data_IF_156237276668
#
_entry.id   IF_156237276668
#
_cell.length_a   1.000
_cell.length_b   1.000
_cell.length_c   1.000
_cell.angle_alpha   90.00
_cell.angle_beta   90.00
_cell.angle_gamma   90.00
#
_symmetry.space_group_name_H-M   'P 1'
#
loop_
_entity.id
_entity.type
_entity.pdbx_description
1 polymer ?
#
# COMPACT_ATOMS: atom_id res chain seq x y z
N UNK A 1 -101.67 53.65 -90.95
CA UNK A 1 -102.10 54.03 -89.53
C UNK A 1 -102.31 52.90 -89.07
N UNK A 2 -103.04 51.68 -89.68
CA UNK A 2 -103.55 50.02 -89.14
C UNK A 2 -101.83 49.20 -88.90
N UNK A 3 -101.15 49.65 -89.73
CA UNK A 3 -99.90 48.65 -90.13
C UNK A 3 -98.59 49.00 -88.47
N UNK A 4 -98.68 50.25 -88.00
CA UNK A 4 -98.15 50.68 -87.29
C UNK A 4 -98.08 50.61 -86.15
N UNK A 5 -99.84 50.36 -85.66
CA UNK A 5 -100.35 49.83 -84.63
C UNK A 5 -100.06 48.53 -84.65
N UNK A 6 -100.00 47.52 -85.32
CA UNK A 6 -99.97 46.17 -85.69
C UNK A 6 -98.36 45.81 -85.22
N UNK A 7 -97.37 46.81 -85.97
CA UNK A 7 -96.34 46.95 -85.77
C UNK A 7 -95.81 46.78 -83.89
N UNK A 8 -96.51 47.98 -83.25
CA UNK A 8 -96.43 48.43 -81.82
C UNK A 8 -96.95 47.37 -81.10
N UNK A 9 -98.14 46.58 -81.12
CA UNK A 9 -98.39 44.92 -80.53
C UNK A 9 -97.65 43.76 -81.02
N UNK A 10 -97.10 43.86 -82.13
CA UNK A 10 -95.97 42.71 -82.00
C UNK A 10 -94.97 43.22 -81.46
N UNK A 11 -94.20 44.30 -81.30
CA UNK A 11 -93.49 44.65 -80.55
C UNK A 11 -93.56 44.24 -78.62
N UNK A 12 -94.74 44.75 -78.62
CA UNK A 12 -95.12 44.56 -77.11
C UNK A 12 -95.72 42.90 -76.76
N UNK A 13 -95.57 42.10 -77.62
CA UNK A 13 -95.63 40.98 -77.25
C UNK A 13 -94.48 40.43 -77.49
N UNK A 14 -93.72 40.67 -78.59
CA UNK A 14 -92.38 39.99 -78.21
C UNK A 14 -91.46 40.54 -77.11
N UNK A 15 -91.98 41.68 -76.77
CA UNK A 15 -91.10 42.27 -74.84
C UNK A 15 -91.64 41.67 -73.87
N UNK A 16 -93.02 41.57 -74.18
CA UNK A 16 -93.48 41.00 -72.79
C UNK A 16 -93.16 39.42 -72.59
N UNK A 17 -93.31 38.88 -73.87
CA UNK A 17 -92.35 37.39 -73.99
C UNK A 17 -91.37 36.67 -74.08
N UNK A 18 -90.32 37.84 -74.14
CA UNK A 18 -88.82 38.03 -74.16
C UNK A 18 -88.60 38.70 -72.04
N UNK A 19 -89.63 39.09 -71.97
CA UNK A 19 -89.49 39.42 -70.52
C UNK A 19 -89.77 38.26 -69.40
N UNK A 20 -90.98 37.79 -69.53
CA UNK A 20 -91.31 36.29 -68.94
C UNK A 20 -90.06 35.50 -69.39
N UNK A 21 -89.94 34.93 -70.72
CA UNK A 21 -89.10 33.92 -70.60
C UNK A 21 -87.44 33.83 -70.05
N UNK A 22 -87.07 35.14 -69.71
CA UNK A 22 -86.12 36.08 -69.31
C UNK A 22 -86.27 36.11 -67.33
N UNK A 23 -87.43 36.09 -67.37
CA UNK A 23 -87.68 35.59 -65.56
C UNK A 23 -87.90 34.48 -65.23
N UNK A 24 -88.20 33.63 -66.34
CA UNK A 24 -88.35 31.66 -65.79
C UNK A 24 -86.85 31.65 -65.83
N UNK A 25 -85.77 31.77 -66.73
CA UNK A 25 -84.56 31.29 -67.48
C UNK A 25 -83.92 31.90 -65.76
N UNK A 26 -84.18 32.98 -65.75
CA UNK A 26 -83.16 33.34 -64.19
C UNK A 26 -83.70 32.50 -63.21
N UNK A 27 -85.21 32.75 -62.91
CA UNK A 27 -85.90 31.68 -61.40
C UNK A 27 -85.13 30.38 -61.71
N UNK A 28 -84.69 30.03 -63.02
CA UNK A 28 -84.67 28.65 -63.05
C UNK A 28 -83.13 28.09 -63.02
N UNK A 29 -82.45 29.20 -63.14
CA UNK A 29 -81.08 29.12 -63.03
C UNK A 29 -80.58 29.67 -61.37
N UNK A 30 -81.71 30.43 -60.74
CA UNK A 30 -81.36 30.49 -59.02
C UNK A 30 -81.73 29.47 -58.76
N UNK A 31 -82.90 28.55 -59.18
CA UNK A 31 -82.93 27.55 -58.36
C UNK A 31 -82.41 26.67 -58.07
N UNK A 32 -81.78 26.12 -59.56
CA UNK A 32 -80.26 25.17 -59.82
C UNK A 32 -79.55 25.67 -58.61
N UNK A 33 -79.04 27.02 -58.92
CA UNK A 33 -77.88 27.26 -58.32
C UNK A 33 -78.47 26.62 -56.22
N UNK A 34 -79.40 26.93 -55.72
CA UNK A 34 -80.02 26.65 -54.77
C UNK A 34 -80.05 25.82 -54.26
N UNK A 35 -80.15 24.89 -55.75
CA UNK A 35 -80.17 22.85 -54.90
C UNK A 35 -78.89 22.41 -55.18
N UNK A 36 -77.95 23.51 -56.13
CA UNK A 36 -76.27 23.05 -56.08
C UNK A 36 -75.72 23.41 -54.76
N UNK A 37 -76.26 24.60 -54.41
CA UNK A 37 -75.65 24.94 -52.77
C UNK A 37 -75.94 24.07 -52.03
N UNK A 38 -77.18 23.57 -51.66
CA UNK A 38 -77.70 22.89 -51.00
C UNK A 38 -77.08 21.24 -50.84
N UNK A 39 -76.62 20.70 -51.85
CA UNK A 39 -76.34 19.42 -51.99
C UNK A 39 -74.79 19.96 -51.54
N UNK A 40 -74.24 21.17 -52.03
CA UNK A 40 -72.82 21.31 -51.40
C UNK A 40 -72.48 21.22 -50.05
N UNK A 41 -73.70 21.89 -49.21
CA UNK A 41 -73.83 22.27 -48.01
C UNK A 41 -73.62 20.59 -47.38
N UNK A 42 -74.78 20.23 -47.59
CA UNK A 42 -75.04 18.76 -47.05
C UNK A 42 -73.79 17.72 -46.92
N UNK A 43 -72.99 17.56 -48.46
CA UNK A 43 -72.37 16.94 -48.69
C UNK A 43 -70.53 17.74 -47.86
N UNK A 44 -70.95 18.84 -47.36
CA UNK A 44 -69.71 19.42 -46.47
C UNK A 44 -70.07 19.15 -45.41
N UNK A 45 -71.24 18.94 -44.83
CA UNK A 45 -72.08 18.67 -43.28
C UNK A 45 -71.50 16.94 -43.06
N UNK A 46 -72.07 16.14 -44.49
CA UNK A 46 -71.52 14.70 -44.09
C UNK A 46 -70.13 15.01 -44.10
N UNK A 47 -69.51 14.96 -44.90
CA UNK A 47 -67.63 15.52 -44.53
C UNK A 47 -67.10 15.77 -43.49
N UNK A 48 -68.16 16.77 -43.09
CA UNK A 48 -67.67 17.42 -41.21
C UNK A 48 -67.64 16.31 -40.33
N UNK A 49 -68.88 15.66 -40.66
CA UNK A 49 -69.51 14.39 -39.06
C UNK A 49 -68.23 13.33 -39.40
N UNK A 50 -68.34 12.49 -41.01
CA UNK A 50 -67.34 11.69 -41.03
C UNK A 50 -66.11 11.71 -40.23
N UNK A 51 -65.57 13.00 -40.62
CA UNK A 51 -63.87 13.62 -40.07
C UNK A 51 -64.19 13.68 -38.29
N UNK A 52 -65.07 13.95 -37.73
CA UNK A 52 -65.13 14.17 -36.72
C UNK A 52 -65.52 12.60 -36.14
N UNK A 53 -66.34 11.82 -36.46
CA UNK A 53 -66.31 10.30 -36.42
C UNK A 53 -64.47 9.63 -36.52
N UNK A 54 -64.06 9.61 -37.21
CA UNK A 54 -62.85 9.24 -37.37
C UNK A 54 -61.76 9.66 -36.70
N UNK A 55 -61.63 11.19 -36.18
CA UNK A 55 -61.03 11.54 -34.89
C UNK A 55 -61.63 11.44 -33.59
N UNK A 56 -62.52 10.56 -33.66
CA UNK A 56 -63.14 10.34 -32.21
C UNK A 56 -62.72 8.75 -32.40
N UNK A 57 -62.86 8.17 -32.87
CA UNK A 57 -62.31 6.51 -33.34
C UNK A 57 -60.85 6.75 -32.99
N UNK A 58 -60.08 7.80 -33.73
CA UNK A 58 -58.09 7.40 -33.67
C UNK A 58 -58.16 7.69 -32.40
N UNK A 59 -59.14 8.82 -31.45
CA UNK A 59 -58.67 9.38 -30.12
C UNK A 59 -58.81 8.37 -29.48
N UNK A 60 -59.81 7.18 -29.42
CA UNK A 60 -60.18 6.16 -28.44
C UNK A 60 -59.41 4.86 -29.06
N UNK A 61 -58.62 4.57 -29.99
CA UNK A 61 -57.94 3.64 -30.09
C UNK A 61 -56.56 4.23 -29.52
N UNK A 62 -55.96 5.47 -29.65
CA UNK A 62 -54.78 6.30 -29.00
C UNK A 62 -54.94 5.64 -27.73
N UNK A 63 -56.35 5.73 -26.69
CA UNK A 63 -56.56 6.21 -25.29
C UNK A 63 -56.80 4.29 -24.81
N UNK A 64 -56.71 3.66 -25.61
CA UNK A 64 -56.60 2.08 -25.45
C UNK A 64 -55.35 1.57 -25.69
N UNK A 65 -54.64 2.20 -26.74
CA UNK A 65 -53.31 1.98 -26.75
C UNK A 65 -52.41 2.34 -25.67
N UNK A 66 -52.51 3.45 -25.13
CA UNK A 66 -52.37 4.45 -24.42
C UNK A 66 -52.14 3.46 -23.33
N UNK A 67 -53.32 3.21 -22.71
CA UNK A 67 -53.97 2.33 -21.26
C UNK A 67 -52.88 1.47 -21.53
N UNK A 68 -52.88 0.46 -22.65
CA UNK A 68 -52.06 -1.10 -22.90
C UNK A 68 -50.91 -0.55 -22.37
N UNK A 69 -49.99 0.26 -22.77
CA UNK A 69 -48.71 0.61 -22.73
C UNK A 69 -48.46 0.95 -20.79
N UNK A 70 -49.65 2.08 -20.41
CA UNK A 70 -48.92 1.89 -19.02
C UNK A 70 -49.35 0.96 -18.02
N UNK A 71 -50.35 0.00 -18.34
CA UNK A 71 -50.78 -1.35 -17.53
C UNK A 71 -49.68 -2.12 -17.73
N UNK A 72 -48.97 -2.32 -18.98
CA UNK A 72 -47.47 -3.46 -19.14
C UNK A 72 -46.73 -2.54 -18.37
N UNK A 73 -46.15 -1.29 -17.85
CA UNK A 73 -45.00 -0.49 -17.19
C UNK A 73 -45.41 -1.12 -16.26
N UNK A 74 -46.40 -0.60 -15.70
CA UNK A 74 -46.87 -0.67 -14.61
C UNK A 74 -46.51 -2.03 -13.79
N UNK A 75 -47.11 -3.31 -14.57
CA UNK A 75 -46.88 -4.19 -13.85
C UNK A 75 -45.47 -5.01 -14.06
N UNK A 76 -44.51 -4.22 -15.21
CA UNK A 76 -43.08 -4.45 -15.31
C UNK A 76 -42.46 -3.95 -13.79
N UNK A 77 -42.60 -2.82 -13.81
CA UNK A 77 -42.37 -1.91 -12.73
C UNK A 77 -42.41 -2.38 -10.97
N UNK A 78 -44.38 -3.22 -10.86
CA UNK A 78 -44.28 -4.02 -9.89
C UNK A 78 -43.22 -5.41 -9.83
N UNK A 79 -43.16 -6.20 -10.80
CA UNK A 79 -42.09 -7.26 -11.10
C UNK A 79 -40.62 -6.91 -10.21
N UNK A 80 -40.82 -5.55 -10.90
CA UNK A 80 -39.22 -5.20 -10.37
C UNK A 80 -39.18 -4.69 -8.77
N UNK A 81 -40.08 -3.97 -8.15
CA UNK A 81 -40.13 -3.87 -6.77
C UNK A 81 -39.76 -5.06 -6.42
N UNK A 82 -41.12 -6.18 -6.43
CA UNK A 82 -40.57 -7.41 -5.62
C UNK A 82 -39.79 -8.12 -5.49
N UNK A 83 -39.03 -8.20 -6.98
CA UNK A 83 -37.58 -8.62 -7.41
C UNK A 83 -36.34 -7.45 -6.13
N UNK A 84 -36.66 -6.78 -5.86
CA UNK A 84 -36.04 -5.80 -5.35
C UNK A 84 -36.30 -5.93 -3.55
N UNK A 85 -37.48 -5.71 -3.32
CA UNK A 85 -38.11 -6.66 -1.78
C UNK A 85 -37.60 -7.76 -1.62
N UNK A 86 -37.48 -8.79 -2.32
CA UNK A 86 -37.23 -10.18 -1.89
C UNK A 86 -35.63 -9.95 -1.66
N UNK A 87 -34.80 -9.16 -2.74
CA UNK A 87 -33.35 -9.26 -2.47
C UNK A 87 -32.91 -8.42 -1.04
N UNK A 88 -33.98 -7.37 -0.63
CA UNK A 88 -33.52 -6.62 0.32
C UNK A 88 -34.18 -7.46 1.87
N UNK A 89 -35.12 -7.98 1.70
CA UNK A 89 -35.72 -8.92 2.53
C UNK A 89 -34.63 -10.30 3.07
N UNK A 90 -33.51 -10.68 2.20
CA UNK A 90 -32.75 -11.80 2.14
C UNK A 90 -31.62 -11.20 2.57
N UNK A 91 -31.34 -10.08 2.59
CA UNK A 91 -29.98 -9.18 2.86
C UNK A 91 -30.30 -8.88 4.73
N UNK A 92 -31.42 -8.27 4.69
CA UNK A 92 -31.84 -7.86 6.14
C UNK A 92 -32.04 -9.46 6.68
N UNK A 93 -32.21 -10.48 6.50
CA UNK A 93 -31.85 -12.38 7.22
C UNK A 93 -30.91 -12.07 7.53
N UNK A 94 -29.52 -11.89 6.27
CA UNK A 94 -28.48 -12.00 6.29
C UNK A 94 -27.72 -11.14 7.56
N UNK A 95 -28.14 -10.17 7.60
CA UNK A 95 -27.29 -8.99 8.41
C UNK A 95 -27.92 -9.27 10.19
N UNK A 96 -29.14 -9.93 10.28
CA UNK A 96 -29.41 -9.85 11.52
C UNK A 96 -29.07 -11.29 11.94
N UNK A 97 -28.44 -12.37 10.95
CA UNK A 97 -27.86 -13.77 11.38
C UNK A 97 -26.64 -13.54 12.06
N UNK A 98 -26.16 -13.02 11.16
CA UNK A 98 -24.30 -12.28 11.05
C UNK A 98 -24.71 -10.86 12.15
N UNK A 99 -25.62 -10.54 13.05
CA UNK A 99 -25.64 -9.62 14.35
C UNK A 99 -26.03 -10.52 15.43
N UNK A 100 -26.66 -11.72 15.03
CA UNK A 100 -26.92 -12.53 16.49
C UNK A 100 -25.64 -13.51 16.47
N UNK A 101 -24.57 -13.74 15.18
CA UNK A 101 -23.46 -14.95 16.03
C UNK A 101 -22.65 -13.18 16.17
N UNK A 102 -21.76 -12.39 15.93
CA UNK A 102 -21.36 -11.46 16.91
C UNK A 102 -21.62 -11.15 18.19
N UNK A 103 -23.46 -10.95 18.36
CA UNK A 103 -23.40 -10.67 19.80
C UNK A 103 -23.00 -12.09 20.75
N UNK A 104 -22.98 -13.40 20.01
CA UNK A 104 -22.94 -14.60 20.86
C UNK A 104 -21.33 -14.81 20.87
N UNK A 105 -20.56 -14.45 19.87
CA UNK A 105 -18.65 -14.07 20.23
C UNK A 105 -18.63 -12.96 20.94
N UNK A 106 -18.92 -12.19 20.89
CA UNK A 106 -18.80 -10.55 21.90
C UNK A 106 -19.04 -11.41 23.44
N UNK A 107 -20.40 -11.90 23.54
CA UNK A 107 -20.33 -12.68 25.12
C UNK A 107 -19.55 -13.47 25.52
N UNK A 108 -19.30 -14.58 24.60
CA UNK A 108 -18.10 -15.72 24.51
C UNK A 108 -16.80 -14.98 24.85
N UNK A 109 -16.35 -13.91 24.50
CA UNK A 109 -15.03 -12.89 24.63
C UNK A 109 -15.14 -12.35 25.90
N UNK A 110 -16.55 -11.81 26.03
CA UNK A 110 -16.06 -11.53 27.77
C UNK A 110 -16.66 -12.16 28.45
N UNK A 111 -16.79 -13.21 28.80
CA UNK A 111 -16.52 -14.61 29.69
C UNK A 111 -14.96 -14.82 29.49
N UNK A 112 -14.99 -14.81 28.93
CA UNK A 112 -13.48 -15.02 28.56
C UNK A 112 -12.14 -14.32 29.14
N UNK A 113 -12.47 -12.88 29.02
CA UNK A 113 -11.82 -11.79 29.42
C UNK A 113 -11.75 -11.92 31.38
N UNK A 114 -13.44 -12.15 31.75
CA UNK A 114 -13.76 -12.24 33.00
C UNK A 114 -12.37 -13.36 33.52
N UNK A 115 -12.68 -14.69 33.02
CA UNK A 115 -12.12 -15.73 33.24
C UNK A 115 -10.76 -15.68 33.41
N UNK A 116 -9.92 -15.33 32.23
CA UNK A 116 -8.67 -14.33 32.41
C UNK A 116 -7.88 -13.70 33.45
N UNK A 117 -8.61 -12.81 33.63
CA UNK A 117 -8.67 -11.72 34.72
C UNK A 117 -8.52 -12.39 36.24
N UNK A 118 -10.01 -13.27 36.61
CA UNK A 118 -9.39 -14.11 37.70
C UNK A 118 -8.62 -15.28 38.09
N UNK A 119 -7.98 -15.97 36.67
CA UNK A 119 -7.04 -16.62 36.67
C UNK A 119 -5.77 -15.93 37.13
N UNK A 120 -5.42 -14.30 35.89
CA UNK A 120 -4.25 -13.42 36.16
C UNK A 120 -4.38 -13.33 37.88
N UNK A 121 -5.37 -12.63 38.90
CA UNK A 121 -5.24 -12.27 39.94
C UNK A 121 -4.87 -13.68 40.80
N UNK A 122 -5.25 -15.39 40.74
CA UNK A 122 -4.95 -16.82 41.51
C UNK A 122 -3.59 -16.68 41.35
N UNK A 123 -3.04 -16.46 40.38
CA UNK A 123 -1.58 -16.85 39.75
C UNK A 123 -0.84 -15.58 40.41
N UNK A 124 -0.79 -14.67 40.29
CA UNK A 124 -0.47 -13.45 41.39
C UNK A 124 -0.29 -13.67 42.61
N UNK A 125 -1.27 -14.07 43.40
CA UNK A 125 -1.69 -14.51 44.89
C UNK A 125 -0.64 -15.73 45.15
N UNK A 126 -0.79 -17.27 44.06
CA UNK A 126 -0.05 -18.08 43.97
C UNK A 126 1.54 -18.06 44.16
N UNK A 127 1.71 -16.98 43.49
CA UNK A 127 3.23 -16.91 43.10
C UNK A 127 3.66 -15.54 44.07
N UNK A 128 3.19 -15.00 45.00
CA UNK A 128 3.57 -14.12 46.26
C UNK A 128 3.52 -15.29 47.45
N UNK A 129 2.83 -16.07 47.70
CA UNK A 129 2.22 -17.39 48.55
C UNK A 129 4.00 -18.04 48.03
N UNK A 130 4.18 -18.28 46.84
CA UNK A 130 5.57 -19.18 46.89
C UNK A 130 6.76 -18.26 46.99
N UNK A 131 6.23 -16.67 46.87
CA UNK A 131 7.53 -15.99 47.11
C UNK A 131 8.06 -16.45 48.66
N UNK A 132 7.16 -15.93 49.52
CA UNK A 132 7.07 -16.11 50.86
C UNK A 132 7.15 -17.49 51.74
N UNK A 133 7.04 -18.44 50.55
CA UNK A 133 6.96 -19.97 51.72
C UNK A 133 8.45 -19.87 50.84
N UNK A 134 8.92 -19.61 49.93
CA UNK A 134 10.55 -19.82 49.64
C UNK A 134 11.63 -18.79 50.79
N UNK A 135 11.16 -17.93 50.46
CA UNK A 135 11.76 -17.00 52.03
C UNK A 135 11.98 -17.56 53.38
N UNK A 136 10.94 -17.86 53.74
CA UNK A 136 10.22 -18.59 54.99
C UNK A 136 11.38 -20.34 54.92
N UNK A 137 11.50 -20.55 53.97
CA UNK A 137 12.24 -22.14 53.96
C UNK A 137 13.63 -21.94 53.78
N UNK A 138 14.38 -20.50 52.92
CA UNK A 138 15.65 -20.39 52.86
C UNK A 138 16.61 -19.88 54.12
N UNK A 139 15.28 -18.87 54.38
CA UNK A 139 15.50 -18.29 55.94
C UNK A 139 16.42 -16.94 55.15
N UNK A 140 16.37 -16.35 54.18
CA UNK A 140 16.54 -15.32 53.52
C UNK A 140 15.54 -14.84 52.78
N UNK A 141 15.31 -13.39 52.88
CA UNK A 141 14.04 -12.18 51.97
C UNK A 141 15.04 -12.67 50.71
N UNK A 142 14.16 -12.72 49.60
CA UNK A 142 14.70 -11.95 48.24
C UNK A 142 16.31 -11.55 47.86
N UNK A 143 15.96 -10.09 48.94
CA UNK A 143 16.76 -8.93 48.64
C UNK A 143 18.27 -9.51 49.34
N UNK A 144 18.55 -10.50 50.86
CA UNK A 144 18.95 -11.20 51.60
C UNK A 144 19.52 -11.94 50.20
N UNK A 145 18.75 -12.59 49.92
CA UNK A 145 19.13 -13.84 48.75
C UNK A 145 20.31 -13.58 47.64
N UNK A 146 19.97 -12.60 46.87
CA UNK A 146 20.61 -11.34 46.05
C UNK A 146 22.11 -10.60 46.62
N UNK A 147 21.52 -10.54 47.46
CA UNK A 147 22.66 -9.76 48.45
C UNK A 147 24.39 -10.54 48.31
N UNK A 148 23.55 -11.91 48.85
CA UNK A 148 24.80 -12.61 49.70
C UNK A 148 25.07 -13.83 48.03
N UNK A 149 24.54 -13.67 47.01
CA UNK A 149 24.90 -14.30 45.74
C UNK A 149 25.69 -13.03 45.13
N UNK A 150 25.34 -11.68 45.23
CA UNK A 150 26.66 -10.47 44.35
C UNK A 150 28.01 -10.52 45.45
N UNK A 151 27.80 -10.55 46.79
CA UNK A 151 28.68 -10.88 47.71
C UNK A 151 29.87 -12.16 47.37
N UNK A 152 29.27 -13.41 47.73
CA UNK A 152 30.12 -14.26 46.99
C UNK A 152 30.54 -14.74 45.83
N UNK A 153 29.88 -13.73 44.37
CA UNK A 153 30.00 -13.44 43.39
C UNK A 153 31.44 -12.48 42.97
N UNK A 154 31.57 -11.79 43.89
CA UNK A 154 32.72 -10.20 44.40
C UNK A 154 34.24 -11.07 44.52
N UNK A 155 33.52 -12.13 45.83
CA UNK A 155 34.57 -12.88 46.71
C UNK A 155 35.75 -13.36 45.60
N UNK A 156 34.69 -14.17 44.80
CA UNK A 156 35.10 -15.01 43.88
C UNK A 156 36.12 -14.40 42.58
N UNK A 157 35.34 -13.65 42.26
CA UNK A 157 36.18 -12.57 41.05
C UNK A 157 37.57 -12.03 41.63
N UNK A 158 37.36 -11.40 43.37
CA UNK A 158 38.33 -10.63 43.69
C UNK A 158 39.35 -12.10 43.64
N UNK A 159 39.14 -13.25 44.01
CA UNK A 159 40.17 -14.43 44.02
C UNK A 159 41.03 -14.37 43.04
N UNK A 160 40.16 -14.55 41.89
CA UNK A 160 40.63 -14.95 40.55
C UNK A 160 41.14 -13.88 40.01
N UNK A 161 41.04 -12.72 40.42
CA UNK A 161 41.99 -11.76 39.82
C UNK A 161 43.34 -11.71 40.60
N UNK A 162 43.06 -11.76 41.75
CA UNK A 162 44.36 -11.88 42.46
C UNK A 162 45.17 -13.26 42.47
N UNK A 163 44.79 -14.20 41.92
CA UNK A 163 45.65 -15.13 41.23
C UNK A 163 46.46 -14.54 39.99
N UNK A 164 45.65 -14.04 38.91
CA UNK A 164 46.08 -13.74 37.64
C UNK A 164 47.16 -12.39 37.73
N UNK A 165 47.14 -11.22 39.04
CA UNK A 165 48.10 -10.40 39.53
C UNK A 165 49.03 -10.95 39.65
N UNK A 166 49.10 -12.08 40.24
CA UNK A 166 50.50 -12.87 40.92
C UNK A 166 50.96 -13.84 39.79
N UNK A 167 50.21 -13.99 38.66
CA UNK A 167 50.88 -14.93 37.96
C UNK A 167 51.99 -13.87 36.43
N UNK A 168 50.82 -13.11 36.30
CA UNK A 168 51.34 -12.20 35.06
C UNK A 168 52.72 -11.21 36.41
N UNK A 169 52.82 -11.49 37.41
CA UNK A 169 54.17 -10.57 38.12
C UNK A 169 55.37 -11.71 38.25
N UNK A 170 54.95 -12.58 38.48
CA UNK A 170 55.52 -13.76 37.84
C UNK A 170 56.52 -13.94 36.61
N UNK A 171 55.45 -14.04 35.67
CA UNK A 171 56.04 -13.55 33.76
C UNK A 171 56.53 -12.73 34.20
N UNK A 172 56.35 -11.67 34.85
CA UNK A 172 57.11 -10.36 34.67
C UNK A 172 58.34 -10.10 35.24
N UNK A 173 58.35 -10.93 36.67
CA UNK A 173 59.55 -10.79 37.03
C UNK A 173 60.84 -12.06 35.93
N UNK A 174 59.94 -13.24 35.62
CA UNK A 174 61.05 -14.30 34.47
C UNK A 174 61.59 -13.14 32.92
N UNK A 175 60.80 -12.49 32.73
CA UNK A 175 60.88 -12.07 31.49
C UNK A 175 62.18 -10.63 31.70
N UNK A 176 61.47 -9.93 32.98
CA UNK A 176 62.87 -9.56 33.36
C UNK A 176 64.23 -9.96 33.92
N UNK A 177 64.58 -11.28 34.08
CA UNK A 177 65.53 -11.73 34.46
C UNK A 177 66.23 -11.93 33.29
N UNK A 178 65.26 -12.82 31.76
CA UNK A 178 65.51 -13.03 30.98
C UNK A 178 66.29 -12.23 30.14
N UNK A 179 65.86 -11.08 30.06
CA UNK A 179 66.02 -9.89 29.20
C UNK A 179 67.29 -9.06 29.88
N UNK A 180 67.00 -9.36 31.42
CA UNK A 180 68.77 -8.50 32.06
C UNK A 180 69.94 -9.91 31.94
N UNK A 181 69.97 -10.82 31.85
CA UNK A 181 71.09 -11.86 31.06
C UNK A 181 71.34 -11.92 29.89
N UNK A 182 70.56 -11.41 28.60
CA UNK A 182 70.79 -10.85 27.44
C UNK A 182 71.32 -9.63 27.19
N UNK A 183 71.18 -9.03 28.05
CA UNK A 183 72.01 -7.48 28.09
C UNK A 183 72.98 -7.86 28.58
N UNK A 184 73.58 -8.53 29.43
CA UNK A 184 74.73 -8.62 30.29
C UNK A 184 75.42 -9.53 29.34
N UNK A 185 75.08 -10.57 28.55
CA UNK A 185 75.73 -11.50 27.70
C UNK A 185 76.33 -10.30 26.67
N UNK A 186 75.27 -9.87 26.00
CA UNK A 186 75.42 -8.41 24.51
C UNK A 186 76.43 -7.82 25.40
N UNK A 187 76.84 -7.17 26.56
CA UNK A 187 77.43 -5.84 27.14
C UNK A 187 79.06 -7.06 26.97
N UNK A 188 78.85 -8.27 27.57
CA UNK A 188 79.87 -9.13 27.58
C UNK A 188 80.84 -9.79 26.26
N UNK A 189 79.96 -9.38 25.21
CA UNK A 189 80.52 -10.19 24.00
C UNK A 189 80.96 -8.34 23.40
N UNK A 190 80.36 -7.54 23.28
CA UNK A 190 80.84 -5.92 22.84
C UNK A 190 82.63 -6.05 23.60
N UNK A 191 82.35 -6.32 25.25
CA UNK A 191 83.69 -5.76 25.76
C UNK A 191 84.77 -7.04 25.61
N UNK A 192 85.05 -8.13 25.53
CA UNK A 192 85.65 -9.30 25.07
C UNK A 192 85.70 -9.24 23.92
N UNK A 193 85.26 -8.79 22.48
CA UNK A 193 86.13 -8.38 21.53
C UNK A 193 86.88 -7.20 21.57
N UNK A 194 86.59 -6.21 22.22
CA UNK A 194 87.96 -5.00 22.26
C UNK A 194 89.07 -5.47 23.33
N UNK A 195 88.81 -6.39 23.76
CA UNK A 195 89.88 -6.26 25.20
C UNK A 195 90.94 -7.35 24.67
N UNK A 196 90.31 -8.59 23.48
CA UNK A 196 90.90 -9.44 23.03
C UNK A 196 91.43 -8.58 21.70
N UNK A 197 91.80 -7.78 21.04
CA UNK A 197 92.23 -7.11 20.07
C UNK A 197 93.32 -6.10 20.71
N UNK A 198 92.86 -5.84 21.78
CA UNK A 198 94.28 -5.10 22.48
C UNK A 198 95.24 -5.53 23.72
N UNK A 199 94.53 -7.04 23.41
CA UNK A 199 95.66 -7.96 24.29
C UNK A 199 96.86 -8.48 23.06
N UNK A 200 96.28 -8.99 21.75
CA UNK A 200 97.16 -9.87 21.02
C UNK A 200 97.62 -8.94 19.88
N UNK A 201 97.67 -7.77 19.98
CA UNK A 201 98.76 -6.44 18.74
C UNK A 201 100.11 -6.27 19.69
N UNK A 202 101.07 -6.96 19.19
CA UNK A 202 102.47 -6.53 19.89
C UNK A 202 103.49 -6.18 18.46
N UNK A 203 103.64 -4.88 19.03
CA UNK A 203 104.46 -3.73 18.03
C UNK A 203 105.73 -3.88 18.75
N UNK A 204 106.76 -3.99 17.58
CA UNK A 204 108.01 -4.83 17.75
C UNK A 204 109.12 -4.10 17.28
N UNK A 205 109.48 -2.33 17.82
CA UNK A 205 110.56 -1.45 17.16
C UNK A 205 111.60 -2.45 16.31
N UNK A 206 112.14 -1.97 15.28
CA UNK A 206 113.23 -2.52 15.20
C UNK A 206 114.66 -1.70 14.73
N UNK A 207 115.58 -1.90 15.56
CA UNK A 207 116.71 -1.24 15.71
C UNK A 207 117.46 -0.42 14.25
N UNK A 208 117.15 -1.22 13.41
CA UNK A 208 117.77 -0.05 12.07
C UNK A 208 117.08 -1.00 11.00
N UNK A 209 116.88 0.34 9.67
CA UNK A 209 116.37 0.45 8.76
C UNK A 209 116.56 -0.77 7.48
N UNK A 210 118.25 -1.54 8.00
CA UNK A 210 118.81 -2.57 7.17
C UNK A 210 118.21 -3.85 7.78
N UNK A 211 117.91 -3.81 9.25
CA UNK A 211 117.19 -5.43 9.38
C UNK A 211 115.94 -5.41 8.84
N UNK A 212 115.14 -3.87 9.23
CA UNK A 212 113.75 -3.87 8.43
C UNK A 212 113.64 -4.13 6.70
N UNK A 213 115.07 -4.02 6.28
CA UNK A 213 114.72 -4.66 4.92
C UNK A 213 114.79 -5.97 4.64
N UNK A 214 116.07 -6.48 5.58
CA UNK A 214 115.93 -8.02 5.41
C UNK A 214 114.75 -8.52 6.24
N UNK A 215 114.13 -8.36 6.94
CA UNK A 215 112.69 -9.00 7.60
C UNK A 215 111.74 -8.90 6.33
N UNK A 216 111.82 -7.63 5.81
CA UNK A 216 110.35 -7.45 4.99
C UNK A 216 110.98 -7.97 3.61
N UNK A 217 111.93 -8.51 3.45
CA UNK A 217 112.63 -8.83 1.95
C UNK A 217 112.13 -7.83 0.62
N UNK A 218 112.84 -8.33 -1.09
CA UNK A 218 112.74 -7.20 -2.16
C UNK A 218 110.84 -7.71 -2.20
N UNK A 219 110.60 -7.00 -1.88
CA UNK A 219 108.71 -6.37 -2.64
C UNK A 219 108.00 -7.01 -1.50
N UNK A 220 108.84 -6.94 -0.40
CA UNK A 220 107.64 -7.96 1.40
C UNK A 220 107.57 -9.16 1.08
N UNK A 221 108.48 -9.87 0.13
CA UNK A 221 107.85 -11.56 0.44
C UNK A 221 108.26 -12.01 1.51
N UNK A 222 109.05 -11.87 2.46
CA UNK A 222 108.80 -12.40 3.32
C UNK A 222 108.15 -12.05 4.67
N UNK A 223 107.64 -10.81 4.64
CA UNK A 223 106.05 -10.38 5.21
C UNK A 223 105.11 -11.19 5.21
N UNK A 224 104.87 -11.25 3.64
CA UNK A 224 103.61 -12.19 3.32
C UNK A 224 103.86 -13.60 3.30
N UNK A 225 104.94 -14.11 3.55
CA UNK A 225 105.30 -15.24 3.34
C UNK A 225 105.05 -16.11 4.93
N UNK A 226 105.55 -15.13 6.41
CA UNK A 226 105.13 -15.26 7.23
C UNK A 226 103.40 -15.02 7.58
N UNK A 227 102.96 -14.17 7.59
CA UNK A 227 101.24 -13.72 7.56
C UNK A 227 100.81 -15.02 6.88
N UNK A 228 101.24 -15.70 5.49
CA UNK A 228 100.52 -16.57 5.28
C UNK A 228 100.73 -18.32 5.93
N UNK A 229 101.53 -18.40 6.59
CA UNK A 229 102.41 -19.60 7.16
C UNK A 229 101.60 -19.41 8.99
N UNK A 230 101.63 -17.98 9.70
CA UNK A 230 100.83 -18.11 10.66
C UNK A 230 99.52 -17.60 11.03
N UNK A 231 98.34 -17.11 9.74
CA UNK A 231 97.77 -16.65 9.51
C UNK A 231 97.50 -15.17 10.23
#
# INVERSE_FOLDING_TARGET
>A
MLTVVAALIGILIGATGAAVFLLVLSRSRVRAAEETRGRVLADAERQAEAVRREAQVDAREQAVQLKSEIESEIQDRRLQIVKVEERVLQKEEESDAKLTELVRREQGLGDREVHAKALQEELKEAKDEALVALERLSGLTVHEAKQQLLERSTDLVRHELAREVRQMEEEARSEARRRARALIADSLQRVAASHTAEATVSVVALASDDLKGRIIGREGRNIRALEHLTG
#
